data_IF_846223923003
#
_entry.id   IF_846223923003
#
_cell.length_a   1.000
_cell.length_b   1.000
_cell.length_c   1.000
_cell.angle_alpha   90.00
_cell.angle_beta   90.00
_cell.angle_gamma   90.00
#
_symmetry.space_group_name_H-M   'P 1'
#
loop_
_entity.id
_entity.type
_entity.pdbx_description
1 polymer ?
#
# COMPACT_ATOMS: atom_id res chain seq x y z
N UNK A 1 6.13 32.00 -11.27
CA UNK A 1 7.52 31.29 -11.57
C UNK A 1 7.70 31.80 -13.63
N UNK A 2 9.15 31.76 -13.40
CA UNK A 2 9.30 32.24 -14.65
C UNK A 2 9.09 31.54 -16.14
N UNK A 3 9.25 30.31 -16.04
CA UNK A 3 8.87 29.23 -16.77
C UNK A 3 7.70 29.89 -17.28
N UNK A 4 6.73 29.70 -16.10
CA UNK A 4 4.93 29.80 -16.65
C UNK A 4 4.84 31.25 -16.86
N UNK A 5 5.22 32.45 -16.74
CA UNK A 5 5.21 33.80 -17.33
C UNK A 5 5.50 33.82 -18.71
N UNK A 6 6.67 32.97 -19.08
CA UNK A 6 7.12 32.82 -20.43
C UNK A 6 6.46 31.70 -21.27
N UNK A 7 5.71 30.63 -20.83
CA UNK A 7 4.51 30.11 -21.65
C UNK A 7 3.46 29.70 -20.67
N UNK A 8 2.55 29.99 -20.64
CA UNK A 8 1.31 30.12 -19.60
C UNK A 8 0.79 28.70 -20.01
N UNK A 9 0.80 28.25 -20.71
CA UNK A 9 0.51 26.59 -21.61
C UNK A 9 1.28 25.83 -20.48
N UNK A 10 2.36 25.91 -19.86
CA UNK A 10 3.50 24.59 -19.78
C UNK A 10 2.88 24.36 -18.45
N UNK A 11 3.17 22.77 -18.66
CA UNK A 11 2.92 21.93 -17.26
C UNK A 11 4.43 21.37 -16.79
N UNK A 12 4.51 21.43 -15.66
CA UNK A 12 5.45 22.18 -15.18
C UNK A 12 5.40 20.55 -13.72
N UNK A 13 6.05 19.23 -13.94
CA UNK A 13 5.89 17.94 -12.87
C UNK A 13 7.39 18.56 -11.71
N UNK A 14 6.89 18.67 -10.78
CA UNK A 14 7.92 18.42 -10.47
C UNK A 14 7.76 17.61 -8.55
N UNK A 15 8.63 16.70 -8.78
CA UNK A 15 8.68 15.13 -7.51
C UNK A 15 10.30 15.57 -6.63
N UNK A 16 9.41 15.40 -5.61
CA UNK A 16 10.24 15.56 -4.09
C UNK A 16 9.86 14.63 -3.11
N UNK A 17 10.56 15.19 -1.87
CA UNK A 17 10.19 13.66 -0.71
C UNK A 17 9.02 14.50 -0.21
N UNK A 18 8.55 15.60 0.61
CA UNK A 18 7.51 16.07 1.01
C UNK A 18 6.12 17.07 0.20
N UNK A 19 7.21 17.06 -0.98
CA UNK A 19 6.12 18.14 -1.75
C UNK A 19 6.56 19.19 -1.78
N UNK A 20 6.42 20.72 -2.46
CA UNK A 20 6.32 22.06 -2.18
C UNK A 20 6.16 22.92 -1.49
N UNK A 21 5.06 22.50 -0.67
CA UNK A 21 4.64 23.35 0.93
C UNK A 21 4.52 22.66 1.50
N UNK A 22 4.06 22.91 2.65
CA UNK A 22 4.11 22.33 3.61
C UNK A 22 5.49 22.01 5.07
N UNK A 23 4.85 21.87 6.23
CA UNK A 23 6.25 21.92 6.87
C UNK A 23 7.43 21.55 6.60
N UNK A 24 7.58 19.94 6.17
CA UNK A 24 8.83 19.25 5.62
C UNK A 24 9.23 19.70 3.99
N UNK A 25 8.48 21.30 3.40
CA UNK A 25 8.71 20.71 2.00
C UNK A 25 10.35 21.61 1.79
N UNK A 26 11.06 21.96 2.71
CA UNK A 26 12.67 22.26 2.96
C UNK A 26 13.92 21.40 3.26
N UNK A 27 12.99 20.48 3.65
CA UNK A 27 13.71 19.30 4.30
C UNK A 27 14.20 17.85 2.98
N UNK A 28 15.30 16.82 3.46
CA UNK A 28 15.77 16.25 2.41
C UNK A 28 15.06 15.20 2.32
N UNK A 29 14.08 14.68 1.56
CA UNK A 29 13.24 13.41 1.76
C UNK A 29 13.73 12.63 0.71
N UNK A 30 14.04 10.84 0.52
CA UNK A 30 14.10 9.60 -0.08
C UNK A 30 13.01 8.88 0.70
N UNK A 31 13.31 7.91 -0.57
CA UNK A 31 11.91 6.54 -0.62
C UNK A 31 12.09 5.82 0.82
N UNK A 32 13.01 5.90 1.32
CA UNK A 32 12.77 5.21 2.87
C UNK A 32 12.78 5.78 3.45
N UNK A 33 12.51 7.61 3.81
CA UNK A 33 11.85 8.41 4.72
C UNK A 33 10.20 8.04 4.45
N UNK A 34 9.77 8.25 3.21
CA UNK A 34 8.30 8.35 2.76
C UNK A 34 7.63 6.78 3.67
N UNK A 35 8.46 5.57 3.36
CA UNK A 35 8.08 3.90 3.48
C UNK A 35 7.86 4.12 5.10
N UNK A 36 8.67 4.66 5.97
CA UNK A 36 8.70 5.07 7.25
C UNK A 36 7.25 5.61 7.64
N UNK A 37 8.00 6.83 7.19
CA UNK A 37 6.69 8.16 7.87
C UNK A 37 5.41 7.57 7.22
N UNK A 38 5.21 6.87 6.26
CA UNK A 38 3.46 6.73 6.13
C UNK A 38 2.77 5.38 6.67
N UNK A 39 3.73 4.81 7.38
CA UNK A 39 3.54 3.46 8.20
C UNK A 39 3.99 2.15 7.12
N UNK A 40 3.95 1.97 5.99
CA UNK A 40 3.94 1.05 5.69
C UNK A 40 5.56 0.07 6.03
N UNK A 41 6.26 0.88 6.49
CA UNK A 41 7.79 -0.28 7.01
C UNK A 41 6.91 -0.92 8.44
N UNK A 42 6.05 0.08 9.12
CA UNK A 42 5.64 -0.49 10.28
C UNK A 42 4.23 -2.12 10.16
N UNK A 43 4.01 -2.06 8.99
CA UNK A 43 3.23 -2.76 8.60
C UNK A 43 3.94 -4.36 7.87
N UNK A 44 4.56 -3.49 7.23
CA UNK A 44 5.73 -5.32 6.60
C UNK A 44 6.67 -5.77 7.27
N UNK A 45 6.40 -7.43 7.45
CA UNK A 45 7.24 -8.09 7.87
C UNK A 45 6.01 -9.12 9.01
N UNK A 46 6.98 -9.52 9.87
CA UNK A 46 5.85 -10.84 10.39
C UNK A 46 5.39 -10.01 11.60
N UNK A 47 4.32 -10.76 11.98
CA UNK A 47 3.73 -10.17 13.78
C UNK A 47 4.88 -9.43 14.73
N UNK A 48 5.50 -10.35 14.98
CA UNK A 48 6.70 -10.38 16.51
C UNK A 48 8.35 -10.11 15.59
N UNK A 49 8.03 -9.66 14.23
CA UNK A 49 9.11 -8.93 13.84
C UNK A 49 9.57 -7.70 13.75
N UNK A 50 10.84 -7.38 13.12
CA UNK A 50 11.23 -6.04 12.46
C UNK A 50 10.52 -5.22 11.40
N UNK A 51 10.37 -4.23 11.64
CA UNK A 51 9.79 -3.30 10.19
C UNK A 51 10.36 -3.43 9.11
N UNK A 52 10.03 -4.11 8.14
CA UNK A 52 11.07 -3.99 7.00
C UNK A 52 10.54 -3.22 5.47
N UNK A 53 11.15 -2.84 4.85
CA UNK A 53 11.29 -1.88 3.72
C UNK A 53 11.45 -3.19 2.17
N UNK A 54 10.20 -2.47 1.61
CA UNK A 54 10.79 -2.65 0.17
C UNK A 54 11.63 -3.11 -0.24
N UNK A 55 12.06 -4.41 -1.12
CA UNK A 55 13.28 -4.94 -1.53
C UNK A 55 13.91 -4.00 -2.81
N UNK A 56 12.92 -3.11 -3.47
CA UNK A 56 12.64 -2.34 -4.56
C UNK A 56 12.56 -1.15 -4.24
N UNK A 57 12.51 0.11 -5.39
CA UNK A 57 12.42 1.49 -4.93
C UNK A 57 11.01 1.96 -5.50
N UNK A 58 9.98 0.71 -4.54
CA UNK A 58 8.70 0.96 -4.69
C UNK A 58 8.74 2.35 -4.33
N UNK A 59 8.30 3.08 -3.37
CA UNK A 59 7.88 4.72 -3.61
C UNK A 59 8.42 5.13 -4.62
N UNK A 60 9.18 5.12 -5.22
CA UNK A 60 9.92 6.38 -6.27
C UNK A 60 8.91 6.18 -7.80
N UNK A 61 9.41 4.87 -8.03
CA UNK A 61 8.40 3.73 -9.02
C UNK A 61 6.67 4.04 -9.37
N UNK A 62 6.16 4.59 -7.61
CA UNK A 62 5.18 4.46 -7.64
C UNK A 62 4.57 6.29 -7.77
N UNK A 63 5.33 6.56 -7.26
CA UNK A 63 5.08 8.23 -7.28
C UNK A 63 5.85 8.54 -8.86
N UNK A 64 7.02 8.16 -9.33
CA UNK A 64 6.87 8.57 -10.64
C UNK A 64 5.43 8.30 -11.81
N UNK A 65 4.87 6.74 -11.62
CA UNK A 65 3.62 6.22 -11.85
C UNK A 65 2.68 7.66 -11.92
N UNK A 66 2.07 8.24 -10.77
CA UNK A 66 1.29 9.07 -10.18
C UNK A 66 1.83 10.61 -10.84
N UNK A 67 3.26 11.02 -10.98
CA UNK A 67 3.33 11.50 -11.31
C UNK A 67 3.17 12.22 -13.20
N UNK A 68 3.34 10.99 -13.82
CA UNK A 68 3.28 10.58 -15.01
C UNK A 68 1.42 10.70 -15.14
N UNK A 69 0.97 10.23 -14.91
CA UNK A 69 -0.70 9.93 -14.78
C UNK A 69 -1.34 12.04 -14.31
N UNK A 70 -0.69 12.21 -13.78
CA UNK A 70 -0.67 13.52 -13.66
C UNK A 70 -0.83 14.83 -14.62
N UNK A 71 0.84 14.48 -14.62
CA UNK A 71 0.97 15.21 -15.87
C UNK A 71 0.20 15.03 -16.97
N UNK A 72 -0.34 13.70 -17.54
CA UNK A 72 -1.34 13.59 -18.51
C UNK A 72 -2.79 14.37 -18.17
N UNK A 73 -3.57 14.16 -17.10
CA UNK A 73 -4.36 14.40 -16.57
C UNK A 73 -4.41 16.35 -17.06
N UNK A 74 -3.06 17.31 -16.65
CA UNK A 74 -2.80 18.62 -17.00
C UNK A 74 -2.94 18.61 -18.08
N UNK A 75 -2.02 18.20 -19.12
CA UNK A 75 -1.95 18.11 -20.55
C UNK A 75 -3.33 18.43 -21.19
N UNK A 76 -4.03 17.11 -20.64
CA UNK A 76 -5.28 17.34 -21.40
C UNK A 76 -6.33 17.99 -21.08
N UNK A 77 -6.51 18.93 -19.55
CA UNK A 77 -6.56 19.84 -19.37
C UNK A 77 -6.93 20.90 -20.28
N UNK A 78 -5.55 21.15 -21.26
CA UNK A 78 -5.04 22.19 -21.64
C UNK A 78 -4.58 23.55 -20.78
N UNK A 79 -4.86 23.48 -19.86
CA UNK A 79 -4.57 24.89 -19.07
C UNK A 79 -3.16 24.56 -18.18
N UNK A 80 -2.04 25.32 -18.07
CA UNK A 80 -0.65 25.42 -18.07
C UNK A 80 -0.61 25.22 -16.20
N UNK A 81 0.22 24.32 -16.02
CA UNK A 81 -0.10 23.93 -14.49
C UNK A 81 1.04 23.52 -13.75
N UNK A 82 1.28 23.63 -12.63
CA UNK A 82 2.20 22.55 -11.70
C UNK A 82 1.74 21.64 -10.62
N UNK A 83 2.39 20.10 -11.44
CA UNK A 83 1.86 19.20 -10.06
C UNK A 83 2.58 19.06 -9.40
N UNK A 84 2.57 18.94 -8.32
CA UNK A 84 3.51 18.89 -7.37
C UNK A 84 2.86 16.74 -6.82
N UNK A 85 3.91 16.39 -7.00
CA UNK A 85 4.41 14.69 -6.97
C UNK A 85 5.40 14.43 -6.21
N UNK A 86 5.04 14.15 -4.62
CA UNK A 86 5.81 14.09 -3.27
C UNK A 86 5.79 12.41 -3.07
N UNK A 87 6.58 11.30 -2.24
CA UNK A 87 7.26 10.65 -1.93
C UNK A 87 6.42 10.09 -0.60
N UNK A 88 6.11 11.01 -0.20
CA UNK A 88 5.57 10.74 1.21
C UNK A 88 4.05 10.61 1.10
N UNK A 89 3.31 11.96 0.24
CA UNK A 89 1.47 11.72 0.08
C UNK A 89 1.73 10.05 -0.86
N UNK A 90 2.45 10.04 -1.89
CA UNK A 90 2.33 8.75 -2.87
C UNK A 90 2.28 7.57 -1.86
N UNK A 91 3.14 7.30 -0.66
CA UNK A 91 2.72 6.51 -0.08
C UNK A 91 1.79 6.66 0.84
N UNK A 92 1.15 7.56 1.51
CA UNK A 92 -0.01 7.96 1.78
C UNK A 92 -1.06 7.15 1.35
N UNK A 93 -1.57 7.84 0.02
CA UNK A 93 -2.60 7.06 -0.78
C UNK A 93 -2.28 5.96 -0.94
N UNK A 94 -0.99 5.26 -1.18
CA UNK A 94 -1.13 3.43 -0.96
C UNK A 94 -1.54 2.66 0.08
N UNK A 95 -1.26 3.52 1.01
CA UNK A 95 -1.93 2.78 2.79
C UNK A 95 -3.77 2.65 2.57
N UNK A 96 -3.98 2.95 2.04
CA UNK A 96 -5.94 3.42 1.10
C UNK A 96 -6.35 3.34 2.40
N UNK A 97 -7.32 2.71 3.02
CA UNK A 97 -8.55 3.02 4.18
C UNK A 97 -7.61 3.29 5.51
N UNK A 98 -6.40 3.11 5.52
CA UNK A 98 -6.30 2.76 7.16
C UNK A 98 -5.77 4.14 7.99
N UNK A 99 -5.20 5.29 7.43
CA UNK A 99 -5.47 6.60 8.07
C UNK A 99 -6.89 6.73 8.49
N UNK A 100 -7.98 6.53 7.46
CA UNK A 100 -9.32 6.67 7.99
C UNK A 100 -9.90 6.01 9.23
N UNK A 101 -9.13 4.99 8.76
CA UNK A 101 -10.02 3.91 9.89
C UNK A 101 -9.48 4.37 11.48
N UNK A 102 -8.02 4.21 11.33
CA UNK A 102 -7.22 4.74 12.64
C UNK A 102 -8.45 6.56 13.38
N UNK A 103 -8.45 7.30 12.31
CA UNK A 103 -9.28 8.51 12.61
C UNK A 103 -10.73 7.91 13.26
N UNK A 104 -11.31 7.11 12.68
CA UNK A 104 -12.48 6.50 13.14
C UNK A 104 -12.75 5.71 14.39
N UNK A 105 -11.80 5.06 14.48
CA UNK A 105 -11.70 3.53 15.53
C UNK A 105 -10.76 3.77 16.78
N UNK A 106 -9.38 4.56 16.23
CA UNK A 106 -8.91 4.93 17.29
C UNK A 106 -7.71 3.26 17.40
N UNK A 107 -7.58 2.40 16.33
CA UNK A 107 -7.57 0.89 16.18
C UNK A 107 -6.07 1.15 15.36
N UNK A 108 -4.89 1.12 15.27
CA UNK A 108 -4.01 0.47 14.50
C UNK A 108 -4.27 -0.79 14.08
N UNK A 109 -3.78 -1.05 12.43
CA UNK A 109 -3.46 -2.64 12.00
C UNK A 109 -2.48 -2.79 12.32
N UNK A 110 -2.48 -4.60 13.12
CA UNK A 110 -1.54 -5.15 13.50
C UNK A 110 -0.57 -5.24 12.35
N UNK A 111 0.94 -5.82 12.30
CA UNK A 111 1.50 -6.39 11.30
C UNK A 111 1.14 -7.79 11.25
N UNK A 112 0.63 -8.60 10.01
CA UNK A 112 0.35 -9.91 9.82
C UNK A 112 0.97 -10.38 8.39
N UNK A 113 2.24 -10.48 8.75
CA UNK A 113 2.88 -10.86 7.69
C UNK A 113 2.52 -10.53 6.34
N UNK A 114 2.44 -11.54 5.43
CA UNK A 114 2.10 -11.94 3.93
C UNK A 114 0.30 -12.03 3.88
N UNK A 115 -0.22 -11.30 4.92
CA UNK A 115 -1.82 -11.65 5.72
C UNK A 115 -2.63 -10.22 5.20
N UNK A 116 -3.47 -9.99 5.24
CA UNK A 116 -4.60 -8.48 4.69
C UNK A 116 -5.67 -8.59 5.95
N UNK A 117 -6.19 -7.70 6.38
CA UNK A 117 -7.19 -7.84 7.69
C UNK A 117 -8.72 -8.25 7.00
N UNK A 118 -9.04 -8.33 5.89
CA UNK A 118 -9.78 -8.51 5.11
C UNK A 118 -9.62 -9.22 3.47
N UNK A 119 -8.68 -10.21 3.94
CA UNK A 119 -8.34 -11.66 2.95
C UNK A 119 -8.50 -12.57 4.09
N UNK A 120 -8.79 -13.95 4.13
CA UNK A 120 -8.56 -15.01 4.99
C UNK A 120 -8.53 -16.02 4.64
N UNK A 121 -7.92 -17.18 4.02
CA UNK A 121 -6.47 -17.31 4.17
C UNK A 121 -6.04 -16.31 3.40
N UNK A 122 -5.05 -15.49 3.82
CA UNK A 122 -4.13 -15.38 2.85
C UNK A 122 -2.46 -15.14 3.37
N UNK A 123 -1.52 -15.70 2.51
CA UNK A 123 -0.30 -15.52 3.20
C UNK A 123 0.60 -16.53 2.15
N UNK A 124 2.00 -16.69 2.81
CA UNK A 124 2.93 -17.73 2.05
C UNK A 124 3.13 -18.54 3.46
N UNK A 125 2.79 -20.02 2.16
CA UNK A 125 3.04 -21.29 3.30
C UNK A 125 3.91 -22.13 2.32
N UNK A 126 4.77 -22.97 3.62
CA UNK A 126 5.66 -23.60 2.88
C UNK A 126 4.93 -24.84 2.74
N UNK A 127 5.09 -25.57 1.34
CA UNK A 127 5.00 -27.15 1.17
C UNK A 127 5.93 -27.94 1.99
N UNK A 128 5.27 -29.77 1.81
CA UNK A 128 6.00 -30.45 2.06
C UNK A 128 7.18 -30.55 1.89
N UNK A 129 7.03 -30.57 0.31
CA UNK A 129 8.76 -30.52 -0.71
C UNK A 129 9.68 -29.45 -0.43
N UNK A 130 9.08 -28.61 0.80
CA UNK A 130 10.22 -27.33 1.26
C UNK A 130 10.12 -26.09 0.20
N UNK A 131 9.30 -25.92 -0.64
CA UNK A 131 8.99 -24.94 -1.51
C UNK A 131 8.32 -23.93 -1.26
N UNK A 132 7.64 -23.26 -1.39
CA UNK A 132 6.82 -21.95 -0.69
C UNK A 132 5.31 -21.29 -1.69
N UNK A 133 4.33 -21.63 -1.70
CA UNK A 133 3.18 -21.11 -1.94
C UNK A 133 2.76 -19.54 -1.37
N UNK A 134 1.94 -19.29 -2.49
CA UNK A 134 1.21 -17.92 -1.94
C UNK A 134 -0.41 -18.33 -2.25
N UNK A 135 -0.99 -17.92 -1.51
CA UNK A 135 -2.41 -17.99 -1.37
C UNK A 135 -3.00 -16.70 -1.02
N UNK A 136 -4.25 -16.45 -1.66
CA UNK A 136 -5.28 -15.31 -0.93
C UNK A 136 -6.71 -15.73 -2.17
N UNK A 137 -7.45 -15.52 -1.04
CA UNK A 137 -9.06 -15.64 -1.26
C UNK A 137 -9.90 -14.43 -1.49
N UNK A 138 -9.83 -13.79 -2.25
CA UNK A 138 -10.33 -12.85 -2.21
C UNK A 138 -12.45 -12.72 -2.25
N UNK A 139 -12.66 -13.97 -2.11
CA UNK A 139 -14.19 -14.20 -1.40
C UNK A 139 -14.42 -15.38 -1.07
N UNK A 140 -15.97 -15.59 -0.64
CA UNK A 140 -15.58 -16.64 -0.10
C UNK A 140 -15.71 -17.97 -0.56
N UNK A 141 -16.72 -18.31 -1.96
CA UNK A 141 -16.53 -19.44 -2.50
C UNK A 141 -14.39 -19.70 -2.92
N UNK A 142 -14.00 -18.76 -2.96
CA UNK A 142 -12.58 -19.36 -3.38
C UNK A 142 -11.96 -19.59 -1.95
N UNK A 143 -12.27 -19.03 -0.65
CA UNK A 143 -11.83 -19.61 0.56
C UNK A 143 -12.70 -20.95 0.66
N UNK A 144 -13.91 -21.11 0.46
CA UNK A 144 -14.60 -22.53 0.45
C UNK A 144 -13.75 -23.58 -0.13
N UNK A 145 -13.29 -23.37 -1.62
CA UNK A 145 -12.85 -24.24 -2.57
C UNK A 145 -11.58 -24.62 -1.77
N UNK A 146 -10.57 -23.50 -1.34
CA UNK A 146 -9.24 -23.65 -0.59
C UNK A 146 -9.43 -24.29 0.79
N UNK A 147 -10.34 -24.51 1.40
CA UNK A 147 -10.95 -24.93 2.58
C UNK A 147 -11.19 -26.38 2.18
N UNK A 148 -11.91 -26.63 1.32
CA UNK A 148 -12.25 -28.33 1.04
C UNK A 148 -10.61 -29.06 0.36
N UNK A 149 -9.66 -28.58 -0.51
CA UNK A 149 -8.54 -28.75 -0.86
C UNK A 149 -7.57 -28.85 -0.13
N UNK A 150 -7.59 -28.05 1.52
CA UNK A 150 -7.08 -28.64 2.63
C UNK A 150 -7.53 -29.43 3.64
N UNK A 151 -8.80 -30.35 2.85
CA UNK A 151 -9.70 -31.39 4.00
C UNK A 151 -10.60 -30.78 5.06
N UNK A 152 -10.97 -29.61 4.96
CA UNK A 152 -11.41 -29.06 6.17
C UNK A 152 -12.66 -28.19 6.09
N UNK A 153 -13.26 -28.46 4.69
CA UNK A 153 -14.54 -27.76 3.98
C UNK A 153 -15.40 -27.68 5.25
N UNK A 154 -16.01 -28.99 6.00
CA UNK A 154 -16.48 -29.01 6.88
C UNK A 154 -16.53 -28.60 7.78
N UNK A 155 -15.81 -27.58 8.60
CA UNK A 155 -15.15 -27.30 9.42
C UNK A 155 -15.94 -26.03 9.92
N UNK A 156 -17.21 -26.10 10.83
CA UNK A 156 -17.99 -24.63 11.21
C UNK A 156 -17.01 -23.39 11.39
N UNK A 157 -15.92 -23.65 11.75
CA UNK A 157 -14.85 -22.29 12.30
C UNK A 157 -14.18 -21.48 11.07
N UNK A 158 -14.49 -22.14 9.54
CA UNK A 158 -14.01 -21.92 8.58
C UNK A 158 -15.11 -21.30 7.57
N UNK A 159 -16.09 -21.62 7.86
CA UNK A 159 -17.16 -21.35 6.85
C UNK A 159 -17.73 -20.31 6.89
N UNK A 160 -17.66 -18.99 7.77
CA UNK A 160 -17.44 -17.64 7.56
C UNK A 160 -16.02 -16.46 7.70
N UNK A 161 -16.13 -15.51 6.90
CA UNK A 161 -15.01 -14.76 7.32
C UNK A 161 -14.57 -14.04 8.31
N UNK A 162 -15.39 -13.95 9.38
CA UNK A 162 -15.46 -13.84 10.91
C UNK A 162 -14.56 -14.83 11.58
N UNK A 163 -15.19 -16.20 11.19
CA UNK A 163 -14.74 -17.58 11.37
C UNK A 163 -13.26 -17.37 11.01
N UNK A 164 -12.89 -18.05 9.73
CA UNK A 164 -11.58 -17.78 9.51
C UNK A 164 -10.23 -16.84 9.72
N UNK A 165 -11.30 -15.00 10.15
CA UNK A 165 -10.16 -14.16 10.92
C UNK A 165 -10.06 -14.51 11.96
N UNK A 166 -10.68 -15.43 13.27
CA UNK A 166 -10.81 -15.46 14.39
C UNK A 166 -9.50 -16.74 14.45
N UNK A 167 -9.58 -17.48 13.50
CA UNK A 167 -8.80 -18.73 13.46
C UNK A 167 -7.49 -18.73 12.25
N UNK A 168 -7.20 -17.55 12.04
CA UNK A 168 -6.05 -17.28 11.05
C UNK A 168 -4.75 -18.02 10.90
N UNK A 169 -4.29 -18.40 12.19
CA UNK A 169 -2.90 -19.23 12.89
C UNK A 169 -3.44 -20.45 12.82
N UNK A 170 -4.66 -21.36 12.44
CA UNK A 170 -4.53 -22.78 12.58
C UNK A 170 -4.51 -23.21 11.36
#
# INVERSE_FOLDING_TARGET
>A
DVLLERNAALVMTRVSGFGQDGPYASRPGFATIAEAMSGLAALSGEPDGQPLLPPIALTDEVTGLAAAFATMVALHSGVGQVVDANLLETMFQLMGPLVSLYGITGEQQPRLGAGLPYTVPRGTYRCSDGRWIAVSTSSDSVAARVMGVLGVGDDARFDTFEGRTAHRLE
#
